data_IF_281186103161
#
_entry.id   IF_281186103161
#
_cell.length_a   1.000
_cell.length_b   1.000
_cell.length_c   1.000
_cell.angle_alpha   90.00
_cell.angle_beta   90.00
_cell.angle_gamma   90.00
#
_symmetry.space_group_name_H-M   'P 1'
#
loop_
_entity.id
_entity.type
_entity.pdbx_description
1 polymer ?
#
# COMPACT_ATOMS: atom_id res chain seq x y z
N UNK A 1 -4.29 4.89 -18.68
CA UNK A 1 -3.77 5.78 -19.71
C UNK A 1 -3.18 6.53 -18.28
N UNK A 2 -3.84 6.68 -17.20
CA UNK A 2 -3.57 7.47 -15.69
C UNK A 2 -2.48 7.55 -15.01
N UNK A 3 -1.10 6.40 -16.04
CA UNK A 3 0.06 6.00 -15.53
C UNK A 3 1.30 6.72 -16.39
N UNK A 4 0.80 7.24 -17.26
CA UNK A 4 1.62 7.91 -17.76
C UNK A 4 1.91 9.17 -17.43
N UNK A 5 2.86 10.12 -17.77
CA UNK A 5 3.48 11.46 -17.90
C UNK A 5 2.81 12.42 -19.30
N UNK A 6 1.47 12.78 -19.37
CA UNK A 6 1.03 13.83 -19.85
C UNK A 6 1.95 14.58 -20.17
N UNK A 7 2.21 15.49 -19.16
CA UNK A 7 3.52 16.52 -19.66
C UNK A 7 4.60 16.21 -18.45
N UNK A 8 5.85 16.70 -18.88
CA UNK A 8 6.88 16.54 -18.04
C UNK A 8 6.55 17.35 -16.68
N UNK A 9 6.75 16.95 -15.49
CA UNK A 9 6.66 18.05 -14.42
C UNK A 9 5.49 18.54 -14.13
N UNK A 10 5.03 17.67 -14.58
CA UNK A 10 3.06 18.05 -14.30
C UNK A 10 2.42 16.15 -13.69
N UNK A 11 2.22 16.60 -12.65
CA UNK A 11 1.33 15.23 -11.48
C UNK A 11 0.34 14.75 -12.48
N UNK A 12 -0.17 13.62 -12.70
CA UNK A 12 -1.01 12.60 -13.57
C UNK A 12 -2.05 12.35 -12.54
N UNK A 13 -2.96 11.74 -12.76
CA UNK A 13 -4.02 11.87 -11.77
C UNK A 13 -4.21 11.11 -10.38
N UNK A 14 -2.82 10.53 -10.30
CA UNK A 14 -2.68 10.13 -8.73
C UNK A 14 -1.59 11.12 -8.09
N UNK A 15 -1.56 12.32 -8.70
CA UNK A 15 -0.28 13.07 -8.49
C UNK A 15 0.91 13.08 -8.60
N UNK A 16 1.32 12.00 -8.95
CA UNK A 16 2.76 11.44 -9.22
C UNK A 16 3.58 12.27 -10.46
N UNK A 17 4.67 13.10 -10.47
CA UNK A 17 5.09 13.69 -11.38
C UNK A 17 6.11 13.03 -12.43
N UNK A 18 5.67 12.81 -13.28
CA UNK A 18 6.88 12.01 -14.12
C UNK A 18 7.49 12.95 -14.69
N UNK A 19 8.67 11.88 -15.65
CA UNK A 19 9.63 12.72 -16.61
C UNK A 19 9.08 12.13 -17.58
N UNK A 20 10.52 12.55 -18.95
CA UNK A 20 10.33 12.17 -20.44
C UNK A 20 10.86 10.49 -20.61
N UNK A 21 10.67 10.03 -19.63
CA UNK A 21 11.36 8.54 -19.56
C UNK A 21 9.70 7.39 -19.50
N UNK A 22 8.87 8.53 -18.81
CA UNK A 22 6.97 7.80 -18.56
C UNK A 22 6.15 8.59 -19.26
N UNK A 23 7.09 9.44 -20.37
CA UNK A 23 6.18 10.21 -21.53
C UNK A 23 5.29 9.23 -22.40
N UNK A 24 4.21 9.95 -22.40
CA UNK A 24 3.30 8.90 -23.61
C UNK A 24 3.99 9.20 -24.90
N UNK A 25 4.07 7.60 -25.74
CA UNK A 25 4.73 7.00 -26.84
C UNK A 25 4.19 6.30 -27.62
N UNK A 26 3.57 5.79 -29.07
CA UNK A 26 3.65 4.26 -29.21
C UNK A 26 4.30 3.49 -28.78
N UNK A 27 3.87 2.25 -28.95
CA UNK A 27 4.35 0.93 -28.48
C UNK A 27 5.25 0.99 -26.87
N UNK A 28 5.31 2.41 -25.71
CA UNK A 28 5.78 2.48 -25.10
C UNK A 28 4.57 1.55 -23.49
N UNK A 29 5.41 1.12 -22.54
CA UNK A 29 4.40 0.72 -21.59
C UNK A 29 4.46 2.23 -20.19
N UNK A 30 3.34 2.17 -19.89
CA UNK A 30 3.27 2.62 -18.62
C UNK A 30 4.60 2.44 -17.38
N UNK A 31 4.51 3.46 -16.05
CA UNK A 31 5.30 3.00 -15.02
C UNK A 31 3.64 2.26 -14.53
N UNK A 32 4.39 1.14 -13.68
CA UNK A 32 3.40 0.37 -12.30
C UNK A 32 3.76 0.81 -11.16
N UNK A 33 2.66 1.19 -10.63
CA UNK A 33 3.04 0.98 -8.68
C UNK A 33 2.56 0.08 -8.56
N UNK A 34 2.10 -1.88 -9.17
CA UNK A 34 1.68 -2.78 -8.59
C UNK A 34 2.79 -3.68 -7.92
N UNK A 35 2.60 -4.17 -6.98
CA UNK A 35 3.49 -4.31 -6.28
C UNK A 35 3.49 -5.77 -5.94
N UNK A 36 2.46 -6.99 -6.29
CA UNK A 36 2.14 -8.14 -6.03
C UNK A 36 3.71 -9.34 -5.95
N UNK A 37 3.44 -9.54 -4.32
CA UNK A 37 4.90 -10.24 -3.95
C UNK A 37 4.45 -11.48 -2.83
N UNK A 38 5.17 -11.79 -3.13
CA UNK A 38 5.46 -13.67 -2.60
C UNK A 38 6.31 -13.91 -1.95
N UNK A 39 6.22 -13.92 -0.26
CA UNK A 39 7.50 -14.00 0.63
C UNK A 39 7.66 -15.32 0.94
N UNK A 40 8.94 -15.72 0.71
CA UNK A 40 9.29 -17.26 1.09
C UNK A 40 9.78 -17.31 2.17
N UNK A 41 9.54 -18.43 2.78
CA UNK A 41 10.40 -18.98 4.41
C UNK A 41 10.91 -20.35 3.78
N UNK A 42 12.37 -20.91 4.18
CA UNK A 42 12.84 -21.82 3.17
C UNK A 42 12.22 -22.59 2.16
N UNK A 43 12.20 -21.67 1.20
CA UNK A 43 11.44 -22.28 -0.29
C UNK A 43 9.84 -22.09 -0.56
N UNK A 44 9.31 -21.97 0.90
CA UNK A 44 7.97 -22.06 0.78
C UNK A 44 7.26 -20.92 0.72
N UNK A 45 6.38 -20.66 0.04
CA UNK A 45 5.05 -19.99 0.49
C UNK A 45 5.04 -19.92 1.87
N UNK A 46 5.06 -17.97 2.34
CA UNK A 46 4.67 -18.13 3.39
C UNK A 46 3.66 -16.73 3.75
N UNK A 47 4.04 -15.68 2.53
CA UNK A 47 2.71 -15.06 2.61
C UNK A 47 2.67 -14.27 1.72
N UNK A 48 1.57 -14.05 0.88
CA UNK A 48 1.27 -13.75 -0.79
C UNK A 48 0.29 -12.76 -0.10
N UNK A 49 0.61 -11.48 -0.68
CA UNK A 49 0.07 -10.66 -0.76
C UNK A 49 0.17 -9.40 -1.69
N UNK A 50 -1.11 -8.57 -2.03
CA UNK A 50 -1.30 -7.58 -3.17
C UNK A 50 -2.29 -6.73 -2.67
N UNK A 51 -2.29 -5.34 -3.26
CA UNK A 51 -3.11 -4.03 -3.30
C UNK A 51 -3.46 -3.46 -4.44
N UNK A 52 -4.67 -2.51 -4.37
CA UNK A 52 -5.16 -1.64 -5.02
C UNK A 52 -5.23 -0.45 -4.79
N UNK A 53 -4.97 0.77 -5.27
CA UNK A 53 -5.04 2.10 -4.75
C UNK A 53 -4.08 2.79 -5.81
N UNK A 54 -3.32 2.59 -6.94
CA UNK A 54 -2.72 3.22 -7.23
C UNK A 54 -0.88 3.46 -6.54
N UNK A 55 -0.61 4.52 -6.25
CA UNK A 55 0.78 5.02 -5.72
C UNK A 55 0.34 3.94 -4.47
N UNK A 56 -0.14 3.99 -3.41
CA UNK A 56 -0.51 3.48 -2.10
C UNK A 56 -0.59 1.83 -2.11
N UNK A 57 -0.59 1.44 -3.37
CA UNK A 57 -0.56 -0.25 -3.23
C UNK A 57 1.15 -0.55 -2.97
N UNK A 58 2.11 0.11 -3.04
CA UNK A 58 3.56 -0.37 -2.92
C UNK A 58 3.34 0.13 -0.86
N UNK A 59 2.89 0.98 -0.36
CA UNK A 59 2.87 1.30 1.01
C UNK A 59 2.03 0.65 1.90
N UNK A 60 0.57 0.38 1.16
CA UNK A 60 -0.11 -0.45 1.62
C UNK A 60 0.67 -2.59 2.02
N UNK A 61 0.94 -2.82 0.58
CA UNK A 61 1.69 -3.79 0.55
C UNK A 61 2.85 -3.91 1.59
N UNK A 62 3.86 -3.12 1.71
CA UNK A 62 5.18 -2.89 2.64
C UNK A 62 4.67 -3.25 3.78
N UNK A 63 3.26 -2.56 4.54
CA UNK A 63 2.84 -2.45 5.98
C UNK A 63 2.13 -3.97 6.25
N UNK A 64 1.21 -4.01 5.30
CA UNK A 64 0.78 -5.61 5.82
C UNK A 64 2.35 -6.86 5.58
N UNK A 65 3.02 -6.96 5.16
CA UNK A 65 4.25 -7.57 5.24
C UNK A 65 5.07 -7.42 6.51
N UNK A 66 5.44 -5.97 6.99
CA UNK A 66 6.16 -6.05 8.41
C UNK A 66 5.01 -6.04 9.27
N UNK A 67 4.01 -5.96 8.77
CA UNK A 67 2.61 -6.43 10.30
C UNK A 67 2.43 -8.03 10.45
N UNK A 68 2.78 -8.39 9.53
CA UNK A 68 2.84 -10.22 9.57
C UNK A 68 4.04 -10.87 9.88
N UNK A 69 4.92 -10.29 9.26
CA UNK A 69 6.41 -10.68 9.66
C UNK A 69 6.84 -10.41 10.82
N UNK A 70 7.45 -9.28 10.81
CA UNK A 70 7.72 -8.40 12.39
C UNK A 70 7.13 -7.96 13.39
N UNK A 71 6.01 -7.52 12.64
CA UNK A 71 4.74 -7.70 14.37
C UNK A 71 4.16 -8.87 14.79
N UNK A 72 4.53 -9.82 13.80
CA UNK A 72 3.55 -10.83 14.05
C UNK A 72 2.52 -10.82 14.38
N UNK A 73 1.56 -10.13 13.62
CA UNK A 73 -0.30 -10.19 13.83
C UNK A 73 -0.85 -10.81 12.69
N UNK A 74 -2.10 -11.47 12.75
CA UNK A 74 -2.65 -12.23 12.16
C UNK A 74 -2.97 -11.60 10.83
N UNK A 75 -2.99 -12.71 9.46
CA UNK A 75 -3.01 -11.94 8.32
C UNK A 75 -4.64 -10.97 8.49
N UNK A 76 -5.44 -11.51 8.85
CA UNK A 76 -6.50 -10.63 9.21
C UNK A 76 -5.92 -9.06 9.90
N UNK A 77 -5.51 -9.15 10.84
CA UNK A 77 -5.07 -7.77 11.60
C UNK A 77 -4.33 -7.05 10.95
N UNK A 78 -3.22 -7.63 10.73
CA UNK A 78 -2.40 -6.70 9.99
C UNK A 78 -3.12 -6.40 8.10
N UNK A 79 -3.80 -6.77 7.95
CA UNK A 79 -4.91 -6.25 6.56
C UNK A 79 -5.67 -5.22 7.30
N UNK A 80 -6.08 -5.46 8.02
CA UNK A 80 -7.15 -4.42 9.04
C UNK A 80 -6.65 -2.98 9.68
N UNK A 81 -4.81 -3.44 9.98
CA UNK A 81 -4.43 -2.36 10.74
C UNK A 81 -4.53 -0.76 9.70
N UNK A 82 -4.62 0.51 10.56
CA UNK A 82 -4.56 1.75 10.11
C UNK A 82 -2.94 1.64 9.24
N UNK A 83 -3.42 2.54 7.93
CA UNK A 83 -2.06 3.03 7.10
C UNK A 83 -1.16 4.22 7.01
N UNK A 84 -0.22 4.61 6.97
CA UNK A 84 0.49 5.77 6.33
C UNK A 84 1.07 5.64 4.96
N UNK A 85 0.70 6.73 4.50
CA UNK A 85 1.46 6.72 2.71
C UNK A 85 2.21 8.33 2.76
N UNK A 86 3.65 7.91 2.04
CA UNK A 86 3.91 9.27 1.89
C UNK A 86 4.29 9.39 0.16
N UNK A 87 4.28 10.25 -0.55
CA UNK A 87 4.75 9.81 -2.01
C UNK A 87 5.70 11.47 -2.60
N UNK A 88 6.28 11.70 -1.80
CA UNK A 88 7.29 12.71 -1.77
C UNK A 88 6.44 14.62 -2.43
N UNK A 89 5.63 14.34 -2.99
CA UNK A 89 5.01 15.53 -3.75
C UNK A 89 3.79 14.99 -3.95
N UNK A 90 2.81 15.83 -3.80
CA UNK A 90 3.22 17.16 -2.02
C UNK A 90 3.42 16.17 -0.92
N UNK A 91 4.51 17.02 -0.51
CA UNK A 91 5.24 16.68 0.96
C UNK A 91 4.35 16.60 2.02
N UNK A 92 3.65 15.62 2.26
CA UNK A 92 2.66 15.51 3.35
C UNK A 92 2.78 14.13 3.52
N UNK A 93 2.35 13.60 4.89
CA UNK A 93 2.23 12.12 5.43
C UNK A 93 0.81 12.24 5.21
N UNK A 94 0.28 11.29 4.46
CA UNK A 94 -1.46 10.49 4.68
C UNK A 94 -1.06 9.77 5.91
N UNK A 95 -2.51 9.47 6.22
CA UNK A 95 -2.58 8.76 7.69
C UNK A 95 -4.27 8.10 7.89
N UNK A 96 -4.65 7.13 8.51
CA UNK A 96 -6.04 6.54 8.39
C UNK A 96 -6.17 7.18 9.83
N UNK A 97 -7.63 6.95 10.54
CA UNK A 97 -8.00 7.42 11.50
C UNK A 97 -7.42 7.05 12.97
N UNK A 98 -7.50 5.38 12.35
CA UNK A 98 -6.26 4.58 13.83
C UNK A 98 -4.93 4.51 14.16
N UNK A 99 -4.34 5.76 13.82
CA UNK A 99 -3.47 5.93 14.19
C UNK A 99 -3.03 6.91 15.37
N UNK A 100 -2.50 6.27 16.07
CA UNK A 100 -2.95 6.95 17.65
C UNK A 100 -2.14 8.42 17.67
N UNK A 101 -3.07 9.42 18.44
CA UNK A 101 -2.39 10.50 18.56
C UNK A 101 -1.27 10.81 19.01
N UNK A 102 -0.06 9.77 19.72
CA UNK A 102 1.42 9.69 20.34
C UNK A 102 2.01 9.92 19.13
N UNK A 103 1.37 8.60 17.96
CA UNK A 103 2.07 8.15 16.58
C UNK A 103 1.80 9.61 16.09
N UNK A 104 0.40 10.38 15.97
CA UNK A 104 1.07 11.61 14.89
C UNK A 104 1.98 12.43 15.28
N UNK A 105 1.49 13.08 17.31
CA UNK A 105 2.38 13.55 17.65
C UNK A 105 4.05 13.66 17.61
N UNK A 106 4.32 12.10 17.37
CA UNK A 106 6.34 11.77 17.02
C UNK A 106 6.30 12.43 15.84
N UNK A 107 5.18 12.15 14.83
CA UNK A 107 5.79 12.55 13.36
C UNK A 107 6.08 13.99 13.16
N UNK A 108 5.01 14.85 13.62
CA UNK A 108 4.69 16.38 13.66
C UNK A 108 6.02 16.86 14.31
N UNK A 109 6.58 16.08 15.61
CA UNK A 109 7.95 16.17 15.90
C UNK A 109 9.06 16.16 15.32
N UNK A 110 8.83 15.31 13.88
CA UNK A 110 9.91 15.50 12.74
C UNK A 110 9.69 16.22 11.82
N UNK A 111 8.98 16.97 11.89
CA UNK A 111 8.73 17.64 10.58
C UNK A 111 7.74 17.54 9.52
N UNK A 112 7.00 16.09 9.71
CA UNK A 112 5.78 15.65 8.96
C UNK A 112 4.95 16.36 8.88
N UNK A 113 4.35 17.32 8.09
CA UNK A 113 2.90 17.53 7.48
C UNK A 113 2.00 16.73 7.60
N UNK A 114 0.72 16.10 8.49
CA UNK A 114 -0.10 14.86 8.86
C UNK A 114 -1.33 15.43 7.89
N UNK A 115 -1.85 14.72 7.10
CA UNK A 115 -3.12 14.64 6.41
C UNK A 115 -3.72 13.45 6.76
N UNK A 116 -5.16 13.53 7.42
CA UNK A 116 -6.26 11.97 7.30
C UNK A 116 -6.83 11.73 6.54
N UNK A 117 -6.84 10.81 5.81
CA UNK A 117 -7.38 9.99 4.81
C UNK A 117 -8.89 8.88 5.43
N UNK A 118 -9.50 8.56 4.55
CA UNK A 118 -10.60 7.54 4.85
C UNK A 118 -10.05 6.05 4.40
N UNK A 119 -9.08 6.08 3.17
CA UNK A 119 -8.25 4.75 3.32
C UNK A 119 -7.54 5.00 2.58
N UNK A 120 -6.05 4.06 2.34
CA UNK A 120 -4.64 4.45 1.79
C UNK A 120 -4.38 2.61 1.11
N UNK A 121 -5.08 2.50 0.38
CA UNK A 121 -5.04 1.60 -0.58
C UNK A 121 -6.14 0.46 0.05
N UNK A 122 -6.23 -0.86 -0.45
CA UNK A 122 -6.99 -1.62 -0.63
C UNK A 122 -6.35 -2.79 -0.74
N UNK A 123 -5.85 -3.51 0.28
CA UNK A 123 -4.59 -5.00 0.40
C UNK A 123 -5.77 -6.13 0.38
N UNK A 124 -4.83 -7.45 0.23
CA UNK A 124 -5.38 -9.25 0.16
C UNK A 124 -3.98 -9.52 0.50
N UNK A 125 -4.52 -10.39 1.16
CA UNK A 125 -3.67 -11.34 1.27
C UNK A 125 -3.47 -12.75 2.29
N UNK A 126 -2.88 -13.92 1.82
CA UNK A 126 -3.07 -14.69 2.31
C UNK A 126 -1.51 -15.24 2.78
N UNK A 127 -1.81 -15.90 4.11
CA UNK A 127 -0.53 -16.36 4.99
C UNK A 127 -0.87 -17.60 5.21
N UNK A 128 0.24 -18.66 5.65
CA UNK A 128 0.89 -20.02 5.85
C UNK A 128 0.79 -19.93 6.96
N UNK A 129 0.45 -20.76 7.92
CA UNK A 129 1.59 -21.14 9.12
C UNK A 129 1.22 -23.00 9.45
N UNK A 130 2.11 -23.52 9.30
CA UNK A 130 2.51 -25.03 8.93
C UNK A 130 1.79 -24.99 7.86
N UNK A 131 0.51 -25.91 8.01
CA UNK A 131 -0.22 -26.75 7.12
C UNK A 131 -1.44 -25.82 6.44
N UNK A 132 -1.30 -24.66 7.72
CA UNK A 132 -2.92 -23.65 7.53
C UNK A 132 -2.93 -22.58 7.09
N UNK A 133 -3.63 -22.25 5.65
CA UNK A 133 -3.61 -21.49 4.94
C UNK A 133 -4.87 -20.59 5.49
N UNK A 134 -4.20 -18.83 5.67
CA UNK A 134 -5.23 -17.75 6.31
C UNK A 134 -5.40 -16.92 5.41
N UNK A 135 -6.99 -16.55 4.87
CA UNK A 135 -7.04 -14.94 3.72
C UNK A 135 -7.65 -13.91 4.32
N UNK A 136 -7.45 -12.64 4.18
CA UNK A 136 -8.23 -11.87 4.52
C UNK A 136 -8.00 -11.06 2.88
N UNK A 137 -9.22 -10.34 3.15
CA UNK A 137 -9.62 -9.07 2.31
C UNK A 137 -9.97 -8.08 3.11
N UNK A 138 -9.33 -6.76 2.76
CA UNK A 138 -9.54 -5.74 3.43
C UNK A 138 -10.88 -4.49 3.30
N UNK A 139 -11.52 -4.83 4.65
CA UNK A 139 -12.76 -3.95 4.55
C UNK A 139 -13.30 -2.38 3.81
N UNK A 140 -11.95 -2.07 3.42
CA UNK A 140 -11.74 -0.28 2.96
C UNK A 140 -12.40 -0.76 1.60
N UNK A 141 -12.71 -1.62 1.06
CA UNK A 141 -13.82 -1.71 -0.10
C UNK A 141 -14.82 -2.65 0.26
N UNK A 142 -16.14 -2.27 -0.30
CA UNK A 142 -17.05 -2.66 -0.03
C UNK A 142 -17.70 -4.30 -0.32
N UNK A 143 -17.21 -5.33 -0.90
CA UNK A 143 -16.81 -6.71 -1.43
C UNK A 143 -15.97 -6.92 -0.07
N UNK A 144 -16.66 -7.50 0.94
CA UNK A 144 -16.49 -8.42 1.65
C UNK A 144 -15.58 -9.93 1.29
N UNK A 145 -14.89 -10.37 0.98
CA UNK A 145 -14.80 -11.48 0.93
C UNK A 145 -15.29 -12.65 2.10
N UNK A 146 -16.02 -13.13 1.93
CA UNK A 146 -16.07 -14.24 3.58
C UNK A 146 -15.46 -15.17 3.10
N UNK A 147 -14.37 -14.86 4.48
CA UNK A 147 -13.40 -16.39 5.08
C UNK A 147 -14.85 -17.23 5.94
N UNK A 148 -15.42 -18.15 4.96
CA UNK A 148 -15.30 -19.46 5.55
C UNK A 148 -14.55 -20.16 5.75
#
# INVERSE_FOLDING_TARGET
>A
MDDFAIHVAVGNVYGLIGNEANALQPKKRPLSSMAPTIVLREGRPELVVGAAGGPRIISATLQTILNVLDFHMSVSSAVEAPRIHHQWIPDRLNFEAGISPQTRKGLEERDHTLREQSALGVAQAIARQGAQLSGAADSRKFDRARTE
#
